data_IF_492322661797
#
_entry.id   IF_492322661797
#
_cell.length_a   1.000
_cell.length_b   1.000
_cell.length_c   1.000
_cell.angle_alpha   90.00
_cell.angle_beta   90.00
_cell.angle_gamma   90.00
#
_symmetry.space_group_name_H-M   'P 1'
#
loop_
_entity.id
_entity.type
_entity.pdbx_description
1 polymer ?
#
# COMPACT_ATOMS: atom_id res chain seq x y z
N UNK A 1 6.72 35.02 43.80
CA UNK A 1 6.31 33.36 43.03
C UNK A 1 5.59 33.18 41.88
N UNK A 2 6.52 34.10 41.08
CA UNK A 2 6.38 33.67 39.37
C UNK A 2 7.68 33.25 38.77
N UNK A 3 8.77 32.67 39.46
CA UNK A 3 9.90 32.44 38.26
C UNK A 3 10.80 30.80 38.76
N UNK A 4 9.49 29.92 39.37
CA UNK A 4 9.45 29.00 39.43
C UNK A 4 9.21 28.23 38.61
N UNK A 5 8.41 28.37 37.54
CA UNK A 5 7.61 27.50 36.72
C UNK A 5 8.65 26.79 35.37
N UNK A 6 9.36 28.20 34.79
CA UNK A 6 10.07 28.17 34.20
C UNK A 6 11.32 26.59 33.65
N UNK A 7 11.32 25.53 34.81
CA UNK A 7 12.25 24.83 35.38
C UNK A 7 11.88 23.29 35.01
N UNK A 8 10.86 22.99 34.94
CA UNK A 8 9.95 21.63 35.41
C UNK A 8 9.81 21.05 34.04
N UNK A 9 9.61 21.59 32.79
CA UNK A 9 9.85 21.12 31.28
C UNK A 9 10.89 20.38 30.65
N UNK A 10 12.27 20.56 31.38
CA UNK A 10 12.92 20.18 30.92
C UNK A 10 13.44 18.83 30.72
N UNK A 11 12.83 18.29 31.81
CA UNK A 11 13.07 16.45 32.03
C UNK A 11 11.72 15.92 32.44
N UNK A 12 11.70 14.86 31.38
CA UNK A 12 10.64 13.85 31.81
C UNK A 12 9.68 13.53 30.22
N UNK A 13 10.25 13.31 29.26
CA UNK A 13 9.63 12.24 28.77
C UNK A 13 10.67 11.62 27.69
N UNK A 14 11.79 11.21 28.03
CA UNK A 14 12.31 10.35 27.00
C UNK A 14 12.44 9.26 27.23
N UNK A 15 10.58 8.68 26.46
CA UNK A 15 10.48 7.46 26.09
C UNK A 15 11.13 6.99 24.59
N UNK A 16 12.46 6.74 24.53
CA UNK A 16 13.02 5.92 23.31
C UNK A 16 11.99 4.97 23.19
N UNK A 17 11.46 4.82 21.71
CA UNK A 17 11.14 3.85 20.97
C UNK A 17 12.17 3.02 20.71
N UNK A 18 12.55 1.69 21.25
CA UNK A 18 13.41 0.94 20.89
C UNK A 18 13.41 0.57 19.55
N UNK A 19 14.83 0.74 18.90
CA UNK A 19 15.38 0.07 17.61
C UNK A 19 14.58 -0.57 17.15
N UNK A 20 13.56 -0.25 16.80
CA UNK A 20 12.66 -1.42 15.64
C UNK A 20 12.90 -0.49 14.12
N UNK A 21 12.84 -1.44 13.12
CA UNK A 21 13.29 -1.71 11.34
C UNK A 21 12.01 -1.79 10.90
N UNK A 22 10.98 -1.10 11.74
CA UNK A 22 9.84 -1.81 10.85
C UNK A 22 9.31 -0.48 9.49
N UNK A 23 10.25 0.79 9.69
CA UNK A 23 9.87 1.69 8.84
C UNK A 23 10.74 1.59 7.63
N UNK A 24 12.34 1.27 7.84
CA UNK A 24 13.45 0.81 6.89
C UNK A 24 12.63 -0.84 6.40
N UNK A 25 12.29 -1.85 6.61
CA UNK A 25 11.26 -2.61 6.45
C UNK A 25 10.41 -2.33 4.95
N UNK A 26 9.60 -1.79 5.69
CA UNK A 26 8.13 -1.21 5.02
C UNK A 26 8.77 -0.57 3.61
N UNK A 27 9.67 0.35 3.70
CA UNK A 27 10.41 1.08 2.62
C UNK A 27 10.90 0.07 1.56
N UNK A 28 11.77 -0.76 1.51
CA UNK A 28 12.21 -2.20 1.65
C UNK A 28 11.36 -2.76 0.71
N UNK A 29 10.26 -3.69 1.59
CA UNK A 29 9.22 -3.92 1.23
C UNK A 29 8.67 -3.41 0.03
N UNK A 30 8.24 -1.94 0.06
CA UNK A 30 7.87 -0.81 -0.99
C UNK A 30 8.81 -1.45 -2.69
N UNK A 31 10.10 -1.31 -2.33
CA UNK A 31 10.40 -1.66 -3.66
C UNK A 31 10.91 -3.29 -3.85
N UNK A 32 10.77 -3.94 -3.18
CA UNK A 32 10.47 -5.97 -3.70
C UNK A 32 9.20 -5.45 -4.58
N UNK A 33 7.86 -4.58 -3.96
CA UNK A 33 6.82 -4.83 -5.12
C UNK A 33 6.92 -4.03 -5.79
N UNK A 34 7.63 -3.08 -6.12
CA UNK A 34 7.59 -2.37 -6.84
C UNK A 34 8.48 -3.47 -7.97
N UNK A 35 10.08 -3.46 -7.84
CA UNK A 35 10.53 -4.57 -9.06
C UNK A 35 9.65 -5.74 -9.77
N UNK A 36 8.81 -6.48 -8.22
CA UNK A 36 8.20 -7.31 -8.52
C UNK A 36 7.30 -6.98 -9.99
N UNK A 37 6.20 -5.70 -9.59
CA UNK A 37 5.02 -5.66 -10.05
C UNK A 37 5.97 -5.15 -11.59
N UNK A 38 7.28 -4.70 -11.87
CA UNK A 38 7.81 -4.84 -13.25
C UNK A 38 7.89 -5.59 -13.76
N UNK A 39 8.72 -7.04 -13.25
CA UNK A 39 8.42 -7.89 -13.90
C UNK A 39 7.45 -8.49 -14.18
N UNK A 40 6.17 -8.75 -13.44
CA UNK A 40 5.09 -9.24 -13.79
C UNK A 40 4.38 -8.64 -15.05
N UNK A 41 4.88 -7.62 -15.28
CA UNK A 41 3.88 -6.64 -16.87
C UNK A 41 3.96 -7.96 -18.10
N UNK A 42 6.06 -7.62 -18.34
CA UNK A 42 6.26 -8.43 -19.05
C UNK A 42 6.17 -9.80 -18.76
N UNK A 43 5.94 -10.75 -18.01
CA UNK A 43 5.46 -12.30 -17.70
C UNK A 43 3.75 -12.44 -17.77
N UNK A 44 3.01 -11.63 -17.42
CA UNK A 44 1.98 -11.59 -18.35
C UNK A 44 1.35 -11.26 -20.08
N UNK A 45 2.32 -10.49 -20.33
CA UNK A 45 2.36 -10.91 -21.53
C UNK A 45 2.91 -11.71 -22.51
N UNK A 46 4.21 -12.81 -21.66
CA UNK A 46 4.42 -13.91 -22.51
C UNK A 46 4.40 -15.18 -22.03
N UNK A 47 3.51 -15.11 -20.71
CA UNK A 47 2.86 -16.14 -20.26
C UNK A 47 1.64 -15.83 -19.12
N UNK A 48 0.05 -15.51 -20.31
CA UNK A 48 -0.64 -15.12 -19.49
C UNK A 48 -1.15 -16.27 -19.34
N UNK A 49 -1.71 -16.86 -17.52
CA UNK A 49 -2.18 -17.57 -17.12
C UNK A 49 -2.43 -17.03 -15.77
N UNK A 50 -3.46 -17.86 -14.66
CA UNK A 50 -3.77 -17.72 -13.63
C UNK A 50 -3.25 -17.37 -12.42
N UNK A 51 -1.70 -17.77 -12.04
CA UNK A 51 -1.06 -17.78 -11.31
C UNK A 51 -0.56 -16.19 -11.60
N UNK A 52 -0.24 -15.68 -12.86
CA UNK A 52 0.26 -14.56 -13.24
C UNK A 52 -1.20 -13.63 -12.90
N UNK A 53 -2.48 -13.97 -13.22
CA UNK A 53 -3.17 -12.76 -12.68
C UNK A 53 -3.39 -12.28 -11.31
N UNK A 54 -3.89 -14.10 -10.65
CA UNK A 54 -3.59 -13.35 -9.29
C UNK A 54 -2.35 -12.38 -8.77
N UNK A 55 -1.30 -12.87 -8.81
CA UNK A 55 0.14 -12.24 -8.72
C UNK A 55 0.68 -10.72 -9.21
N UNK A 56 -1.11 -10.36 -10.28
CA UNK A 56 -1.26 -9.44 -10.93
C UNK A 56 -1.91 -8.46 -10.02
N UNK A 57 -3.01 -8.97 -9.27
CA UNK A 57 -4.03 -8.43 -8.86
C UNK A 57 -3.22 -8.55 -7.27
N UNK A 58 -2.28 -8.92 -6.66
CA UNK A 58 -1.89 -8.94 -5.45
C UNK A 58 -0.88 -7.96 -5.33
N UNK A 59 0.11 -7.68 -6.52
CA UNK A 59 1.28 -6.74 -6.90
C UNK A 59 0.55 -5.81 -6.98
N UNK A 60 -0.28 -5.43 -7.56
CA UNK A 60 -0.81 -3.86 -8.61
C UNK A 60 -1.46 -3.62 -6.77
N UNK A 61 -2.70 -3.92 -6.12
CA UNK A 61 -2.94 -3.65 -5.26
C UNK A 61 -2.05 -3.01 -4.09
N UNK A 62 -1.39 -4.22 -3.49
CA UNK A 62 -0.82 -3.44 -3.31
C UNK A 62 0.34 -2.42 -2.66
N UNK A 63 1.07 -2.67 -4.04
CA UNK A 63 1.87 -1.53 -4.78
C UNK A 63 1.16 0.02 -4.42
N UNK A 64 -0.21 -0.03 -5.40
CA UNK A 64 -1.14 1.11 -4.99
C UNK A 64 -1.73 1.48 -3.32
N UNK A 65 -1.45 0.82 -2.50
CA UNK A 65 -2.22 0.58 -1.17
C UNK A 65 -0.89 1.59 -0.51
N UNK A 66 0.09 1.15 -1.01
CA UNK A 66 1.40 1.78 -0.33
C UNK A 66 1.73 3.24 -0.84
N UNK A 67 1.70 2.91 -2.25
CA UNK A 67 2.15 4.25 -3.00
C UNK A 67 1.30 5.18 -2.50
N UNK A 68 -0.65 5.54 -2.39
CA UNK A 68 -1.36 6.66 -2.13
C UNK A 68 -0.95 6.62 -0.38
N UNK A 69 -0.81 5.36 0.15
CA UNK A 69 -0.56 5.24 1.64
C UNK A 69 0.51 6.61 2.11
N UNK A 70 1.64 7.14 1.03
CA UNK A 70 2.15 8.09 1.29
C UNK A 70 1.63 9.11 0.72
N UNK A 71 0.99 9.15 -0.12
CA UNK A 71 0.09 10.98 -0.55
C UNK A 71 -1.08 10.85 0.91
N UNK A 72 -1.89 9.90 1.36
CA UNK A 72 -2.48 10.23 2.66
C UNK A 72 -1.45 10.81 3.67
N UNK A 73 -0.33 10.48 3.94
CA UNK A 73 0.24 10.53 5.10
C UNK A 73 1.35 12.19 4.89
N UNK A 74 1.30 12.60 3.63
CA UNK A 74 2.09 13.43 3.26
C UNK A 74 1.22 14.84 3.03
N UNK A 75 0.12 14.38 2.75
CA UNK A 75 -1.11 15.75 2.06
C UNK A 75 -2.32 15.57 3.22
N UNK A 76 -2.90 14.66 4.04
CA UNK A 76 -4.07 14.62 4.91
C UNK A 76 -3.46 15.30 6.01
N UNK A 77 -3.75 16.14 6.84
CA UNK A 77 -3.57 16.91 7.52
C UNK A 77 -4.26 16.85 8.93
N UNK A 78 -4.07 16.56 10.22
CA UNK A 78 -4.66 16.15 11.25
C UNK A 78 -5.14 14.78 11.72
N UNK A 79 -4.81 14.27 13.14
CA UNK A 79 -4.55 12.56 13.26
C UNK A 79 -6.14 12.17 12.96
N UNK A 80 -7.32 12.88 13.24
CA UNK A 80 -8.82 12.02 13.10
C UNK A 80 -8.50 11.64 11.68
N UNK A 81 -8.77 12.75 10.50
CA UNK A 81 -8.76 13.11 9.42
C UNK A 81 -7.96 12.03 8.39
N UNK A 82 -6.66 11.66 8.96
CA UNK A 82 -5.44 10.94 8.52
C UNK A 82 -6.10 9.60 9.12
N UNK A 83 -6.51 9.57 10.24
CA UNK A 83 -6.51 7.60 10.72
C UNK A 83 -8.14 7.67 9.77
N UNK A 84 -8.89 8.35 9.66
CA UNK A 84 -9.95 8.00 8.40
C UNK A 84 -9.46 7.66 6.82
N UNK A 85 -8.63 8.64 6.19
CA UNK A 85 -8.14 8.19 5.21
C UNK A 85 -7.41 6.98 5.52
N UNK A 86 -6.49 7.04 6.15
CA UNK A 86 -5.94 5.41 6.02
C UNK A 86 -7.00 4.15 6.30
N UNK A 87 -8.00 4.28 7.05
CA UNK A 87 -9.13 3.57 7.17
C UNK A 87 -9.97 2.75 5.71
N UNK A 88 -10.38 4.13 5.49
CA UNK A 88 -11.30 4.30 4.13
C UNK A 88 -10.18 3.39 2.80
N UNK A 89 -9.20 3.79 2.86
CA UNK A 89 -8.39 3.69 2.23
C UNK A 89 -8.32 1.96 1.91
N UNK A 90 -8.04 1.73 3.26
CA UNK A 90 -7.25 0.01 3.51
C UNK A 90 -8.86 -0.63 2.90
N UNK A 91 -10.02 -0.08 2.97
CA UNK A 91 -11.37 -1.07 2.96
C UNK A 91 -11.35 -0.52 1.24
N UNK A 92 -10.92 0.06 0.84
CA UNK A 92 -10.80 0.98 -1.35
C UNK A 92 -10.30 -0.26 -1.57
N UNK A 93 -8.55 -0.37 -0.88
CA UNK A 93 -7.61 -1.28 -1.49
C UNK A 93 -8.43 -3.14 -1.04
N UNK A 94 -8.79 -3.42 0.28
CA UNK A 94 -9.43 -4.67 -0.03
C UNK A 94 -10.61 -4.77 -0.74
N UNK A 95 -11.39 -4.03 -1.25
CA UNK A 95 -12.32 -4.38 -1.81
C UNK A 95 -11.95 -4.45 -3.07
N UNK A 96 -10.93 -3.35 -3.48
CA UNK A 96 -10.24 -3.58 -4.90
C UNK A 96 -9.31 -5.33 -5.52
N UNK A 97 -8.93 -5.63 -4.46
CA UNK A 97 -8.31 -7.00 -4.06
C UNK A 97 -9.16 -8.05 -4.32
N UNK A 98 -10.16 -8.00 -3.60
CA UNK A 98 -11.56 -9.04 -3.61
C UNK A 98 -11.86 -9.17 -4.87
N UNK A 99 -12.65 -7.81 -5.47
CA UNK A 99 -12.80 -7.54 -6.65
C UNK A 99 -12.09 -8.42 -8.07
N UNK A 100 -10.59 -7.77 -7.88
CA UNK A 100 -9.68 -9.06 -9.02
C UNK A 100 -9.91 -9.89 -8.92
N UNK A 101 -10.12 -10.54 -7.46
CA UNK A 101 -9.73 -11.90 -7.34
C UNK A 101 -10.59 -12.59 -7.85
N UNK A 102 -12.02 -11.98 -7.67
CA UNK A 102 -13.60 -12.13 -7.72
C UNK A 102 -13.25 -12.81 -9.35
N UNK A 103 -12.89 -11.45 -10.57
CA UNK A 103 -12.89 -11.55 -11.32
C UNK A 103 -12.17 -12.26 -12.39
N UNK A 104 -10.68 -13.08 -11.59
CA UNK A 104 -10.19 -13.69 -11.99
C UNK A 104 -10.81 -15.44 -11.81
N UNK A 105 -11.50 -15.47 -11.01
CA UNK A 105 -12.13 -16.67 -10.69
C UNK A 105 -13.21 -17.12 -11.19
N UNK A 106 -14.35 -15.86 -11.71
CA UNK A 106 -15.83 -15.84 -12.18
C UNK A 106 -15.74 -15.65 -13.48
N UNK A 107 -14.82 -14.65 -14.16
CA UNK A 107 -14.59 -14.35 -15.11
C UNK A 107 -13.25 -14.48 -16.06
N UNK A 108 -13.24 -14.00 -17.11
CA UNK A 108 -11.87 -14.13 -17.94
C UNK A 108 -10.46 -14.46 -17.59
N UNK A 109 -10.14 -13.26 -16.56
CA UNK A 109 -9.22 -13.10 -15.78
C UNK A 109 -8.27 -11.73 -16.58
N UNK A 110 -7.69 -11.00 -15.46
CA UNK A 110 -6.81 -9.72 -16.14
C UNK A 110 -6.32 -10.22 -17.36
N UNK A 111 -5.34 -11.01 -17.49
CA UNK A 111 -4.53 -11.08 -18.74
C UNK A 111 -5.51 -11.38 -20.13
N UNK A 112 -6.14 -11.83 -20.25
CA UNK A 112 -7.29 -12.30 -21.20
C UNK A 112 -8.25 -10.94 -21.33
N UNK A 113 -8.28 -10.55 -20.21
CA UNK A 113 -9.57 -9.02 -20.44
C UNK A 113 -8.89 -8.03 -21.43
N UNK A 114 -7.45 -8.04 -20.79
CA UNK A 114 -6.46 -7.08 -21.57
C UNK A 114 -6.56 -7.28 -22.96
N UNK A 115 -5.94 -8.17 -23.53
CA UNK A 115 -5.74 -9.25 -24.46
C UNK A 115 -7.36 -9.04 -25.52
N UNK A 116 -8.37 -8.82 -24.85
CA UNK A 116 -9.61 -9.24 -25.65
C UNK A 116 -9.98 -7.22 -25.11
N UNK A 117 -9.45 -6.31 -24.46
CA UNK A 117 -9.98 -5.01 -24.66
C UNK A 117 -9.50 -4.17 -25.55
N UNK A 118 -7.65 -4.68 -26.08
CA UNK A 118 -7.24 -4.96 -26.91
C UNK A 118 -7.33 -4.49 -28.31
N UNK A 119 -8.45 -5.48 -28.76
CA UNK A 119 -8.81 -6.15 -29.84
C UNK A 119 -9.87 -5.69 -30.43
N UNK A 120 -10.90 -4.39 -29.74
CA UNK A 120 -11.50 -3.61 -29.92
C UNK A 120 -10.94 -2.34 -31.17
#
# INVERSE_FOLDING_TARGET
MATLWRLSVLCGAGGGRAGSKAASLHWTGERVVSVLLLGLIPAAYLNPCSAVDYSLAAALTLHSHWGIGQVVTDYVRGAALQKAAKAGFLVLSAFTFAGLCYFNYHDVGICKAVAMLWKL
#
